data_IF_112282119221
#
_entry.id   IF_112282119221
#
_cell.length_a   1.000
_cell.length_b   1.000
_cell.length_c   1.000
_cell.angle_alpha   90.00
_cell.angle_beta   90.00
_cell.angle_gamma   90.00
#
_symmetry.space_group_name_H-M   'P 1'
#
loop_
_entity.id
_entity.type
_entity.pdbx_description
1 polymer ?
#
# COMPACT_ATOMS: atom_id res chain seq x y z
N UNK A 1 21.03 36.25 -6.64
CA UNK A 1 19.53 36.30 -5.81
C UNK A 1 19.42 35.01 -5.05
N UNK A 2 18.98 33.75 -6.90
CA UNK A 2 18.67 32.62 -6.25
C UNK A 2 19.31 31.91 -5.39
N UNK A 3 20.90 31.71 -5.41
CA UNK A 3 21.95 31.05 -4.85
C UNK A 3 22.08 31.67 -2.97
N UNK A 4 21.47 32.91 -2.72
CA UNK A 4 21.58 33.61 -1.54
C UNK A 4 20.14 32.53 -1.05
N UNK A 5 18.69 32.81 -1.34
CA UNK A 5 17.69 32.29 -1.05
C UNK A 5 17.37 30.94 -0.59
N UNK A 6 18.32 29.70 -2.10
CA UNK A 6 18.65 28.43 -1.51
C UNK A 6 19.81 28.07 -0.69
N UNK A 7 20.79 28.51 -0.02
CA UNK A 7 21.62 28.75 0.58
C UNK A 7 21.29 28.76 2.05
N UNK A 8 20.35 29.91 2.35
CA UNK A 8 19.12 30.09 3.28
C UNK A 8 18.14 29.12 3.96
N UNK A 9 17.41 28.75 2.80
CA UNK A 9 16.83 27.07 2.70
C UNK A 9 17.22 26.20 3.44
N UNK A 10 18.88 25.54 3.03
CA UNK A 10 19.48 24.67 3.09
C UNK A 10 19.99 24.51 4.43
N UNK A 11 20.87 25.82 4.72
CA UNK A 11 21.32 26.41 6.53
C UNK A 11 19.96 26.10 7.35
N UNK A 12 18.82 26.38 7.00
CA UNK A 12 17.69 26.11 7.71
C UNK A 12 17.47 24.84 8.47
N UNK A 13 17.21 23.97 7.23
CA UNK A 13 17.28 22.60 7.24
C UNK A 13 18.02 21.72 8.17
N UNK A 14 18.95 22.04 7.85
CA UNK A 14 20.00 21.48 8.71
C UNK A 14 20.07 21.97 10.17
N UNK A 15 19.83 23.36 10.60
CA UNK A 15 20.24 23.41 11.64
C UNK A 15 19.05 22.97 12.58
N UNK A 16 17.55 22.71 11.66
CA UNK A 16 16.18 22.46 12.28
C UNK A 16 16.32 20.59 12.43
N UNK A 17 17.19 19.66 11.64
CA UNK A 17 17.69 18.48 11.73
C UNK A 17 17.98 18.30 13.05
N UNK A 18 19.28 18.97 12.96
CA UNK A 18 19.90 19.39 14.49
C UNK A 18 19.09 19.47 15.41
N UNK A 19 18.02 20.32 15.68
CA UNK A 19 17.16 20.48 16.68
C UNK A 19 16.08 19.44 16.82
N UNK A 20 15.13 18.99 15.86
CA UNK A 20 14.49 18.08 16.26
C UNK A 20 15.44 16.49 16.49
N UNK A 21 16.39 16.40 16.17
CA UNK A 21 17.09 15.06 16.65
C UNK A 21 17.56 15.35 18.34
N UNK A 22 17.82 16.53 18.86
CA UNK A 22 17.89 17.35 19.89
C UNK A 22 16.29 16.67 20.25
N UNK A 23 15.97 17.19 20.22
CA UNK A 23 14.23 17.68 20.54
C UNK A 23 13.79 16.10 20.55
N UNK A 24 14.14 14.66 19.40
CA UNK A 24 13.75 13.06 19.63
C UNK A 24 14.38 12.81 20.89
N UNK A 25 15.86 13.32 20.48
CA UNK A 25 16.78 12.56 21.66
C UNK A 25 16.79 13.07 23.30
N UNK A 26 16.05 14.32 23.32
CA UNK A 26 15.62 15.01 24.81
C UNK A 26 14.27 13.97 25.25
N UNK A 27 13.36 14.11 23.95
CA UNK A 27 12.26 12.86 24.26
C UNK A 27 12.37 11.39 24.56
N UNK A 28 13.54 10.38 24.57
CA UNK A 28 13.71 9.85 24.43
C UNK A 28 14.38 9.55 26.30
N UNK A 29 15.16 10.60 26.38
CA UNK A 29 16.01 10.84 27.91
C UNK A 29 14.90 11.77 29.11
N UNK A 30 14.03 12.25 28.70
CA UNK A 30 13.08 12.85 29.57
C UNK A 30 11.53 12.44 30.18
N UNK A 31 11.56 12.72 31.24
CA UNK A 31 9.83 12.10 31.77
C UNK A 31 8.70 13.24 31.40
N UNK A 32 8.76 14.43 31.05
CA UNK A 32 8.34 15.69 30.55
C UNK A 32 8.81 16.55 30.11
N UNK A 33 8.54 17.21 28.45
CA UNK A 33 7.06 17.84 28.63
C UNK A 33 6.07 16.85 29.06
N UNK A 34 4.79 17.31 29.03
CA UNK A 34 3.61 16.70 29.21
C UNK A 34 3.00 16.64 27.10
N UNK A 35 2.44 15.46 26.85
CA UNK A 35 2.30 15.15 25.29
C UNK A 35 1.69 16.76 24.72
N UNK A 36 1.09 17.36 25.40
CA UNK A 36 0.40 18.38 24.81
C UNK A 36 1.04 19.84 24.73
N UNK A 37 2.54 19.62 25.17
CA UNK A 37 3.32 21.11 25.27
C UNK A 37 3.48 20.49 24.15
N UNK A 38 4.25 19.41 23.82
CA UNK A 38 5.16 18.91 22.69
C UNK A 38 4.50 18.92 21.24
N UNK A 39 2.79 19.02 21.29
CA UNK A 39 1.87 19.05 20.19
C UNK A 39 1.68 20.60 19.87
N UNK A 40 1.91 21.83 20.53
CA UNK A 40 2.05 22.87 20.24
C UNK A 40 2.87 23.78 20.10
N UNK A 41 4.02 22.95 20.11
CA UNK A 41 5.36 23.61 19.95
C UNK A 41 6.04 22.92 18.23
N UNK A 42 4.95 21.89 17.69
CA UNK A 42 4.78 21.40 16.21
C UNK A 42 4.14 22.06 15.52
N UNK A 43 2.41 22.57 16.08
CA UNK A 43 1.46 22.55 15.04
C UNK A 43 2.04 24.76 15.22
N UNK A 44 2.71 24.92 15.68
CA UNK A 44 3.28 26.11 15.78
C UNK A 44 4.25 26.37 14.70
N UNK A 45 5.29 25.19 14.63
CA UNK A 45 6.21 25.38 13.66
C UNK A 45 5.58 25.14 12.34
N UNK A 46 4.69 24.63 11.90
CA UNK A 46 3.45 23.86 10.71
C UNK A 46 2.60 25.25 9.98
N UNK A 47 2.70 25.80 11.40
CA UNK A 47 1.75 26.99 10.98
C UNK A 47 2.50 28.22 10.66
N UNK A 48 3.84 28.43 11.34
CA UNK A 48 4.44 29.57 11.14
C UNK A 48 5.58 29.26 10.10
N UNK A 49 6.21 27.83 9.57
CA UNK A 49 7.26 28.17 8.49
C UNK A 49 6.90 26.82 7.62
N UNK A 50 5.68 26.64 7.60
CA UNK A 50 5.56 26.10 6.20
C UNK A 50 6.12 24.87 5.51
N UNK A 51 7.24 24.91 5.75
CA UNK A 51 7.98 23.14 5.48
C UNK A 51 8.56 22.10 6.73
N UNK A 52 7.53 21.01 6.82
CA UNK A 52 8.35 20.10 7.64
C UNK A 52 8.86 19.02 6.16
N UNK A 53 9.99 18.64 6.41
CA UNK A 53 10.08 17.02 5.48
C UNK A 53 9.24 15.88 6.13
N UNK A 54 8.57 14.85 4.95
CA UNK A 54 7.94 14.35 5.10
C UNK A 54 8.61 12.93 6.23
N UNK A 55 9.42 12.95 5.98
CA UNK A 55 10.30 12.03 7.30
C UNK A 55 10.09 12.01 8.48
N UNK A 56 10.53 13.47 9.00
CA UNK A 56 9.70 14.42 10.46
C UNK A 56 8.30 14.06 10.41
N UNK A 57 7.20 14.22 9.50
CA UNK A 57 6.16 14.25 9.48
C UNK A 57 5.50 12.65 10.34
N UNK A 58 5.88 11.78 9.48
CA UNK A 58 6.26 10.08 9.58
C UNK A 58 6.42 9.66 11.29
N UNK A 59 7.68 10.53 11.23
CA UNK A 59 8.28 10.09 12.30
C UNK A 59 7.04 10.89 13.88
N UNK A 60 7.01 11.76 13.27
CA UNK A 60 6.42 12.42 14.82
C UNK A 60 4.90 11.88 14.80
N UNK A 61 4.28 11.41 13.71
CA UNK A 61 3.07 10.65 14.04
C UNK A 61 3.37 9.28 14.70
N UNK A 62 4.46 8.72 14.63
CA UNK A 62 4.63 7.37 15.07
C UNK A 62 5.14 7.47 16.54
N UNK A 63 5.38 8.68 16.75
CA UNK A 63 5.48 8.80 18.55
C UNK A 63 4.15 9.50 19.06
N UNK A 64 3.51 10.03 18.80
CA UNK A 64 2.21 10.39 19.18
C UNK A 64 1.92 9.14 18.90
N UNK A 65 1.32 8.18 18.30
CA UNK A 65 0.72 6.99 18.18
C UNK A 65 1.13 6.27 19.63
N UNK A 66 1.99 6.50 20.17
CA UNK A 66 2.46 5.71 21.06
C UNK A 66 2.34 6.39 22.29
N UNK A 67 2.79 8.19 22.33
CA UNK A 67 2.66 8.81 23.45
C UNK A 67 1.20 9.69 23.53
N UNK A 68 0.52 9.48 22.71
CA UNK A 68 -0.65 10.76 22.85
C UNK A 68 -1.87 10.11 22.73
N UNK A 69 -2.93 10.93 22.57
CA UNK A 69 -4.43 10.80 22.97
C UNK A 69 -4.94 10.66 21.27
N UNK A 70 -5.86 9.92 21.02
CA UNK A 70 -6.28 9.13 19.72
C UNK A 70 -6.70 10.69 19.11
N UNK A 71 -7.33 11.62 19.68
CA UNK A 71 -7.84 12.67 18.99
C UNK A 71 -6.77 13.36 18.11
N UNK A 72 -5.85 13.79 18.87
CA UNK A 72 -4.45 14.51 18.56
C UNK A 72 -3.78 14.09 17.51
N UNK A 73 -3.70 12.81 17.96
CA UNK A 73 -2.82 11.67 17.00
C UNK A 73 -3.48 12.04 14.64
N UNK A 74 -5.02 11.44 15.30
CA UNK A 74 -5.73 11.95 14.09
C UNK A 74 -5.85 13.10 13.24
N UNK A 75 -5.80 14.33 14.61
CA UNK A 75 -6.18 15.77 13.44
C UNK A 75 -4.09 15.96 12.92
N UNK A 76 -3.29 15.35 13.03
CA UNK A 76 -1.73 15.18 12.64
C UNK A 76 -2.00 14.40 11.66
N UNK A 77 -2.45 13.43 11.51
CA UNK A 77 -2.74 12.46 10.19
C UNK A 77 -3.52 13.19 9.08
N UNK A 78 -4.61 13.82 9.88
CA UNK A 78 -5.35 14.72 8.45
C UNK A 78 -4.45 16.11 8.06
N UNK A 79 -3.74 16.91 8.64
CA UNK A 79 -2.54 17.67 8.45
C UNK A 79 -1.67 16.93 7.77
N UNK A 80 -1.00 16.00 7.78
CA UNK A 80 0.34 15.24 7.13
C UNK A 80 -0.35 14.97 5.82
N UNK A 81 -1.65 14.19 5.10
CA UNK A 81 -1.85 13.81 4.21
C UNK A 81 -2.63 14.99 3.58
N UNK A 82 -2.62 15.89 4.07
CA UNK A 82 -3.00 17.57 3.17
C UNK A 82 -1.62 18.09 2.93
N UNK A 83 -0.52 17.72 3.07
CA UNK A 83 0.57 18.46 3.28
C UNK A 83 1.83 18.13 2.16
N UNK A 84 1.34 16.09 2.75
CA UNK A 84 1.84 15.36 1.63
C UNK A 84 0.83 14.12 0.87
N UNK A 85 0.19 14.69 -0.05
CA UNK A 85 -0.58 14.12 -0.74
C UNK A 85 -0.39 12.88 -1.17
N UNK A 86 1.35 12.56 -1.68
CA UNK A 86 1.13 11.45 -2.52
C UNK A 86 1.95 10.58 -1.37
N UNK A 87 1.90 10.89 0.13
CA UNK A 87 2.79 9.70 0.86
C UNK A 87 1.71 8.48 0.88
N UNK A 88 2.59 7.58 0.51
CA UNK A 88 1.87 6.14 0.61
C UNK A 88 2.13 5.84 2.13
N UNK A 89 3.08 6.09 2.82
CA UNK A 89 3.12 5.84 4.67
C UNK A 89 2.66 6.88 5.13
N UNK A 90 2.45 7.75 5.11
CA UNK A 90 1.72 8.60 5.79
C UNK A 90 0.15 8.14 5.73
N UNK A 91 -0.65 8.01 4.37
CA UNK A 91 -2.06 7.36 4.60
C UNK A 91 -2.28 6.01 4.78
N UNK A 92 -1.29 4.99 4.64
CA UNK A 92 -1.54 3.85 4.94
C UNK A 92 -1.23 3.98 6.35
N UNK A 93 -0.15 4.45 7.43
CA UNK A 93 -0.37 4.12 8.45
C UNK A 93 -1.71 5.63 9.16
N UNK A 94 -2.25 6.56 8.44
CA UNK A 94 -3.90 7.16 8.77
C UNK A 94 -4.69 6.04 8.99
N UNK A 95 -4.49 5.02 8.10
CA UNK A 95 -5.78 4.43 7.74
C UNK A 95 -5.74 3.25 8.61
N UNK A 96 -4.79 2.91 8.81
CA UNK A 96 -4.50 1.60 10.05
C UNK A 96 -4.39 2.32 11.79
N UNK A 97 -3.87 3.57 11.70
CA UNK A 97 -4.47 4.46 13.08
C UNK A 97 -5.85 4.29 13.41
N UNK A 98 -6.98 4.82 11.94
CA UNK A 98 -8.20 4.80 12.38
C UNK A 98 -9.11 3.72 12.39
N UNK A 99 -8.24 2.96 11.68
CA UNK A 99 -9.17 1.05 11.40
C UNK A 99 -8.91 1.15 13.05
N UNK A 100 -8.09 1.15 13.52
CA UNK A 100 -7.40 0.39 15.44
C UNK A 100 -8.43 1.25 16.44
N UNK A 101 -8.62 2.67 16.37
CA UNK A 101 -9.25 3.28 16.94
C UNK A 101 -10.51 4.28 16.90
N UNK A 102 -10.80 4.20 15.94
CA UNK A 102 -12.38 4.81 15.15
C UNK A 102 -12.99 2.74 14.28
N UNK A 103 -12.62 2.01 14.40
CA UNK A 103 -13.13 0.52 13.64
C UNK A 103 -13.25 0.70 11.77
N UNK A 104 -13.45 0.01 11.54
CA UNK A 104 -13.66 -0.17 10.15
C UNK A 104 -14.16 0.30 9.60
N UNK A 105 -15.23 0.91 9.89
CA UNK A 105 -15.62 1.98 8.71
C UNK A 105 -15.52 3.46 9.02
N UNK A 106 -14.51 3.76 9.93
CA UNK A 106 -14.29 5.07 9.68
C UNK A 106 -13.18 5.42 9.24
N UNK A 107 -11.97 4.27 8.93
CA UNK A 107 -10.71 3.69 7.81
C UNK A 107 -11.47 3.23 6.19
N UNK A 108 -12.74 2.81 6.33
CA UNK A 108 -13.35 2.51 4.67
C UNK A 108 -13.86 3.80 4.48
N UNK A 109 -14.63 5.05 5.11
CA UNK A 109 -15.21 5.96 4.41
C UNK A 109 -13.86 7.10 4.17
N UNK A 110 -12.56 7.08 5.08
CA UNK A 110 -11.45 7.77 4.60
C UNK A 110 -10.73 7.39 3.13
N UNK A 111 -10.92 5.91 2.90
CA UNK A 111 -10.04 5.83 1.84
C UNK A 111 -11.24 5.99 0.48
N UNK A 112 -12.90 5.50 0.74
CA UNK A 112 -13.90 6.35 -0.25
C UNK A 112 -13.36 8.11 -0.42
N UNK A 113 -13.18 8.73 0.59
CA UNK A 113 -13.09 9.94 0.05
C UNK A 113 -12.01 10.76 -0.55
N UNK A 114 -10.45 9.65 -0.19
CA UNK A 114 -9.58 10.30 -0.84
C UNK A 114 -9.48 10.37 -2.58
N UNK A 115 -10.59 8.80 -2.82
CA UNK A 115 -10.59 8.54 -3.82
C UNK A 115 -11.17 9.60 -4.61
N UNK A 116 -12.00 10.26 -3.88
CA UNK A 116 -13.21 11.83 -4.62
C UNK A 116 -12.54 13.00 -4.81
N UNK A 117 -11.71 12.76 -3.77
CA UNK A 117 -10.38 14.20 -3.90
C UNK A 117 -9.65 14.08 -4.69
N UNK A 118 -9.03 13.00 -5.48
CA UNK A 118 -8.00 12.59 -6.19
C UNK A 118 -8.50 12.80 -8.11
N UNK A 119 -9.64 12.63 -8.02
CA UNK A 119 -10.73 12.56 -9.47
C UNK A 119 -10.74 14.26 -9.86
N UNK A 120 -10.25 14.84 -8.77
CA UNK A 120 -10.85 16.67 -9.21
C UNK A 120 -9.22 17.24 -9.37
N UNK A 121 -7.92 16.37 -9.17
CA UNK A 121 -7.01 17.49 -9.22
C UNK A 121 -5.86 17.24 -10.01
N UNK A 122 -5.50 16.21 -10.66
CA UNK A 122 -4.14 15.58 -10.87
C UNK A 122 -4.12 14.50 -12.00
N UNK A 123 -3.66 15.03 -13.53
CA UNK A 123 -3.42 13.81 -13.86
C UNK A 123 -2.61 12.80 -14.16
N UNK A 124 -2.58 12.33 -15.32
CA UNK A 124 -2.25 10.72 -15.27
C UNK A 124 -0.98 10.36 -14.86
N UNK A 125 -0.21 10.37 -14.03
CA UNK A 125 1.43 9.06 -14.01
C UNK A 125 1.05 8.76 -12.65
N UNK A 126 1.28 7.18 -13.37
CA UNK A 126 1.41 5.68 -13.01
C UNK A 126 2.08 4.89 -11.19
N UNK A 127 1.27 4.43 -11.27
CA UNK A 127 1.01 3.86 -9.68
C UNK A 127 0.47 4.45 -8.75
N UNK A 128 -0.77 4.83 -9.05
CA UNK A 128 -1.53 5.75 -8.12
C UNK A 128 -1.86 4.98 -7.00
N UNK A 129 -1.40 5.66 -5.97
CA UNK A 129 -1.37 5.58 -4.56
C UNK A 129 -2.63 5.10 -4.49
N UNK A 130 -3.96 5.12 -5.29
CA UNK A 130 -4.83 4.04 -4.80
C UNK A 130 -5.05 2.99 -4.92
N UNK A 131 -4.22 2.76 -5.48
CA UNK A 131 -3.59 1.20 -6.37
C UNK A 131 -2.89 0.25 -4.99
N UNK A 132 -1.98 1.05 -4.39
CA UNK A 132 -1.17 0.55 -3.37
C UNK A 132 -2.28 0.49 -1.96
N UNK A 133 -2.81 1.30 -1.91
CA UNK A 133 -4.65 1.70 -0.50
C UNK A 133 -5.23 0.64 -1.09
N UNK A 134 -5.12 0.06 -2.19
CA UNK A 134 -6.25 -1.52 -2.12
C UNK A 134 -5.94 -1.97 -1.73
N UNK A 135 -4.47 -2.60 -2.02
CA UNK A 135 -3.22 -3.80 -1.52
C UNK A 135 -3.03 -3.67 0.10
N UNK A 136 -2.97 -2.47 0.60
CA UNK A 136 -2.80 -2.34 2.06
C UNK A 136 -4.54 -2.36 2.75
N UNK A 137 -5.42 -2.01 2.12
CA UNK A 137 -6.63 -1.99 2.67
C UNK A 137 -7.28 -3.69 2.56
N UNK A 138 -6.91 -4.36 1.51
CA UNK A 138 -7.29 -6.44 1.21
C UNK A 138 -6.27 -6.99 2.78
N UNK A 139 -4.60 -6.19 2.89
CA UNK A 139 -4.24 -6.91 4.42
C UNK A 139 -4.67 -6.75 5.04
N UNK A 140 -4.92 -5.43 5.26
CA UNK A 140 -5.70 -5.13 6.74
C UNK A 140 -6.90 -5.56 6.69
N UNK A 141 -7.84 -5.68 5.98
CA UNK A 141 -9.60 -6.67 6.28
C UNK A 141 -9.07 -8.43 6.47
N UNK A 142 -8.08 -8.74 5.93
CA UNK A 142 -7.60 -10.31 6.44
C UNK A 142 -6.57 -10.13 8.11
N UNK A 143 -6.36 -9.05 8.78
CA UNK A 143 -5.50 -8.94 9.79
C UNK A 143 -6.62 -8.67 10.72
N UNK A 144 -7.72 -7.78 10.50
CA UNK A 144 -8.23 -7.20 11.82
C UNK A 144 -9.86 -8.05 11.43
N UNK A 145 -10.59 -8.65 10.77
CA UNK A 145 -11.55 -9.30 10.09
C UNK A 145 -11.48 -10.24 9.84
N UNK A 146 -12.36 -11.55 9.70
CA UNK A 146 -12.44 -12.93 8.91
C UNK A 146 -12.65 -12.67 7.27
N UNK A 147 -12.06 -13.72 7.08
CA UNK A 147 -11.75 -13.86 5.89
C UNK A 147 -12.86 -13.84 4.60
N UNK A 148 -13.89 -13.89 4.90
CA UNK A 148 -15.28 -13.48 4.54
C UNK A 148 -15.55 -12.39 4.28
N UNK A 149 -15.13 -11.64 5.02
CA UNK A 149 -15.28 -10.30 4.70
C UNK A 149 -14.05 -9.43 3.97
N UNK A 150 -13.01 -10.23 3.90
CA UNK A 150 -11.62 -9.96 2.70
C UNK A 150 -12.30 -10.30 1.71
N UNK A 151 -13.24 -11.61 1.21
CA UNK A 151 -13.25 -12.08 -0.19
C UNK A 151 -14.36 -10.89 -0.05
N UNK A 152 -15.31 -10.77 0.46
CA UNK A 152 -16.49 -9.76 -0.32
C UNK A 152 -15.81 -8.16 -0.49
N UNK A 153 -14.80 -7.81 -0.02
CA UNK A 153 -13.68 -7.06 -0.11
C UNK A 153 -13.33 -6.97 -1.64
N UNK A 154 -12.71 -8.00 -1.63
CA UNK A 154 -11.88 -8.18 -2.99
C UNK A 154 -12.78 -8.13 -4.06
N UNK A 155 -13.71 -8.73 -4.15
CA UNK A 155 -14.51 -9.15 -5.31
C UNK A 155 -15.38 -7.70 -5.89
N UNK A 156 -15.50 -6.56 -4.67
CA UNK A 156 -15.85 -5.36 -5.34
C UNK A 156 -14.49 -4.47 -5.45
N UNK A 157 -13.29 -4.46 -4.90
CA UNK A 157 -12.25 -3.96 -5.75
C UNK A 157 -11.51 -4.23 -6.76
N UNK A 158 -12.33 -5.60 -7.11
CA UNK A 158 -11.42 -6.35 -8.49
C UNK A 158 -12.44 -5.30 -9.11
N UNK A 159 -13.53 -4.99 -9.11
CA UNK A 159 -14.39 -4.13 -10.45
C UNK A 159 -13.90 -2.86 -10.80
N UNK A 160 -13.14 -2.42 -10.16
CA UNK A 160 -12.17 -0.70 -10.10
C UNK A 160 -11.00 -1.09 -10.93
N UNK A 161 -10.87 0.11 -11.91
CA UNK A 161 -9.86 0.41 -12.41
C UNK A 161 -8.31 0.47 -11.28
N UNK A 162 -7.38 0.66 -12.24
CA UNK A 162 -6.05 0.39 -11.73
C UNK A 162 -5.47 0.06 -10.25
N UNK A 163 -5.87 -1.52 -10.80
CA UNK A 163 -5.05 -2.75 -9.88
C UNK A 163 -3.86 -2.61 -10.43
N UNK A 164 -2.94 -3.49 -9.15
CA UNK A 164 -1.40 -4.34 -9.63
C UNK A 164 -1.49 -5.73 -9.35
N UNK A 165 -0.84 -6.28 -10.30
CA UNK A 165 -0.58 -7.61 -9.93
C UNK A 165 -0.66 -8.06 -8.65
N UNK A 166 0.30 -7.43 -7.75
CA UNK A 166 0.20 -7.26 -6.41
C UNK A 166 -1.16 -7.25 -5.23
N UNK A 167 -1.97 -6.65 -5.88
CA UNK A 167 -2.99 -6.89 -5.29
C UNK A 167 -3.83 -8.27 -5.79
N UNK A 168 -3.48 -9.11 -6.67
CA UNK A 168 -3.96 -10.50 -6.39
C UNK A 168 -3.27 -11.38 -6.74
N UNK A 169 -1.71 -10.96 -6.06
CA UNK A 169 -0.98 -11.99 -5.41
C UNK A 169 -1.39 -12.25 -4.23
N UNK A 170 -1.43 -11.29 -3.52
CA UNK A 170 -1.59 -11.08 -1.75
C UNK A 170 -3.05 -11.52 -2.00
N UNK A 171 -4.39 -11.77 -2.13
CA UNK A 171 -5.36 -12.33 -2.28
C UNK A 171 -5.27 -13.74 -2.41
N UNK A 172 -4.86 -13.92 -3.95
CA UNK A 172 -3.74 -15.61 -3.47
C UNK A 172 -3.34 -15.86 -2.31
N UNK A 173 -2.40 -15.58 -1.95
CA UNK A 173 -1.53 -15.64 -0.66
C UNK A 173 -2.31 -16.31 0.30
N UNK A 174 -3.42 -15.00 0.73
CA UNK A 174 -4.21 -14.71 1.70
C UNK A 174 -4.92 -16.70 1.66
N UNK A 175 -5.62 -16.84 0.82
CA UNK A 175 -6.54 -17.70 0.55
C UNK A 175 -5.32 -19.10 0.43
N UNK A 176 -4.27 -19.51 0.13
CA UNK A 176 -3.49 -20.28 0.47
C UNK A 176 -3.26 -20.06 2.06
N UNK A 177 -3.08 -19.18 2.54
CA UNK A 177 -2.83 -19.47 3.93
C UNK A 177 -3.81 -19.99 4.84
N UNK A 178 -4.71 -20.35 4.20
CA UNK A 178 -6.36 -20.40 4.94
C UNK A 178 -6.54 -21.83 5.48
N UNK A 179 -7.39 -22.30 6.84
CA UNK A 179 -7.09 -23.44 7.13
C UNK A 179 -7.68 -24.59 6.40
N UNK A 180 -8.42 -23.88 5.62
CA UNK A 180 -9.47 -24.57 4.92
C UNK A 180 -9.20 -24.13 3.73
N UNK A 181 -8.37 -24.19 2.72
CA UNK A 181 -8.05 -24.05 1.38
C UNK A 181 -9.16 -23.96 0.49
N UNK A 182 -9.70 -23.19 -0.05
CA UNK A 182 -10.60 -23.15 -1.28
C UNK A 182 -10.33 -23.01 -2.60
N UNK A 183 -9.71 -24.03 -3.18
CA UNK A 183 -9.01 -23.74 -4.56
C UNK A 183 -10.01 -23.19 -5.66
N UNK A 184 -11.43 -23.61 -5.78
CA UNK A 184 -12.02 -22.45 -6.63
C UNK A 184 -11.96 -20.98 -6.64
N UNK A 185 -11.49 -20.37 -5.39
CA UNK A 185 -11.03 -19.02 -4.91
C UNK A 185 -9.82 -18.48 -5.66
N UNK A 186 -9.11 -19.83 -5.05
CA UNK A 186 -7.37 -19.50 -5.51
C UNK A 186 -7.87 -19.35 -7.42
N UNK A 187 -8.01 -20.89 -7.89
CA UNK A 187 -8.10 -20.69 -9.06
C UNK A 187 -8.63 -19.49 -9.88
N UNK A 188 -10.00 -19.02 -9.13
CA UNK A 188 -10.56 -17.95 -9.97
C UNK A 188 -10.12 -16.32 -10.11
N UNK A 189 -9.02 -16.73 -8.69
CA UNK A 189 -8.26 -15.25 -8.27
C UNK A 189 -6.74 -15.01 -9.67
N UNK A 190 -6.54 -16.48 -9.56
CA UNK A 190 -5.47 -16.39 -10.83
C UNK A 190 -6.34 -15.93 -12.14
N UNK A 191 -7.28 -16.70 -12.65
CA UNK A 191 -7.97 -16.67 -13.62
C UNK A 191 -8.22 -14.67 -13.78
N UNK A 192 -8.63 -14.23 -12.86
CA UNK A 192 -8.50 -12.50 -12.78
C UNK A 192 -7.51 -11.91 -13.25
N UNK A 193 -6.23 -12.39 -12.48
CA UNK A 193 -4.90 -12.18 -12.59
C UNK A 193 -4.30 -12.33 -14.24
N UNK A 194 -4.54 -13.30 -15.08
CA UNK A 194 -4.49 -13.53 -16.25
C UNK A 194 -5.45 -12.96 -17.32
N UNK A 195 -6.28 -12.75 -16.76
CA UNK A 195 -7.25 -11.65 -18.11
C UNK A 195 -6.77 -10.06 -17.34
N UNK A 196 -6.21 -9.49 -16.51
CA UNK A 196 -5.96 -8.69 -16.65
C UNK A 196 -4.44 -7.93 -17.00
N UNK A 197 -3.50 -8.76 -16.69
CA UNK A 197 -2.32 -8.79 -16.74
C UNK A 197 -1.42 -9.63 -18.10
N UNK A 198 -2.36 -11.12 -18.56
CA UNK A 198 -1.78 -12.23 -19.20
C UNK A 198 -1.26 -11.98 -20.67
N UNK A 199 -1.61 -10.44 -20.96
CA UNK A 199 -0.91 -9.75 -22.22
C UNK A 199 0.59 -9.64 -22.05
N UNK A 200 0.59 -8.75 -20.51
CA UNK A 200 1.62 -7.95 -20.34
C UNK A 200 2.98 -8.88 -19.24
N UNK A 201 2.53 -9.99 -18.75
CA UNK A 201 3.40 -10.42 -17.92
C UNK A 201 3.20 -11.96 -17.91
N UNK A 202 4.76 -12.53 -18.47
CA UNK A 202 4.66 -14.14 -18.60
C UNK A 202 4.61 -15.10 -17.07
N UNK A 203 5.21 -14.24 -16.25
CA UNK A 203 4.99 -14.77 -14.69
C UNK A 203 3.97 -14.64 -14.40
N UNK A 204 2.82 -14.16 -14.81
CA UNK A 204 1.43 -14.20 -14.29
C UNK A 204 0.68 -15.60 -15.00
N UNK A 205 1.46 -16.30 -16.42
CA UNK A 205 0.74 -17.46 -16.75
C UNK A 205 1.60 -18.53 -16.38
N UNK A 206 3.02 -18.71 -15.47
CA UNK A 206 3.80 -19.43 -15.14
C UNK A 206 3.16 -19.61 -13.84
N UNK A 207 3.20 -18.62 -12.96
CA UNK A 207 2.71 -18.76 -11.56
C UNK A 207 1.14 -19.55 -11.44
N UNK A 208 0.33 -18.92 -12.40
CA UNK A 208 -0.84 -20.06 -12.56
C UNK A 208 -1.02 -21.38 -13.18
N UNK A 209 0.12 -21.49 -13.53
CA UNK A 209 0.40 -22.94 -14.42
C UNK A 209 0.88 -23.58 -13.42
N UNK A 210 2.21 -23.19 -12.56
CA UNK A 210 2.85 -23.81 -11.56
C UNK A 210 1.65 -24.21 -10.04
N UNK A 211 1.17 -23.17 -10.25
CA UNK A 211 0.22 -23.50 -8.76
C UNK A 211 -1.57 -24.50 -9.18
N UNK A 212 -1.06 -24.64 -10.38
CA UNK A 212 -2.44 -25.96 -11.22
C UNK A 212 -1.82 -27.02 -10.85
N UNK A 213 -0.11 -26.86 -10.86
CA UNK A 213 1.06 -28.20 -11.05
C UNK A 213 0.96 -28.48 -9.71
N UNK A 214 0.76 -27.85 -8.74
CA UNK A 214 1.26 -27.85 -7.42
C UNK A 214 -0.12 -28.48 -6.48
N UNK A 215 -1.06 -28.03 -6.69
CA UNK A 215 -2.32 -28.07 -5.82
C UNK A 215 -3.33 -28.24 -6.66
N UNK A 216 -3.66 -28.05 -7.44
CA UNK A 216 -4.98 -28.17 -8.55
C UNK A 216 -5.14 -29.17 -9.28
N UNK A 217 -5.11 -28.94 -10.76
CA UNK A 217 -5.72 -30.05 -11.75
C UNK A 217 -4.71 -29.63 -13.06
N UNK A 218 -3.97 -31.26 -13.03
CA UNK A 218 -2.82 -31.14 -14.10
C UNK A 218 -3.48 -30.67 -15.51
N UNK A 219 -5.07 -31.68 -15.67
CA UNK A 219 -5.48 -31.16 -16.87
C UNK A 219 -5.50 -29.66 -17.41
N UNK A 220 -5.67 -28.67 -16.33
CA UNK A 220 -5.86 -27.86 -16.73
C UNK A 220 -4.39 -26.32 -17.07
N UNK A 221 -3.19 -27.30 -16.90
CA UNK A 221 -1.93 -26.70 -17.08
C UNK A 221 -1.97 -26.82 -18.88
N UNK A 222 -2.29 -27.62 -19.11
CA UNK A 222 -2.48 -27.76 -20.70
C UNK A 222 -3.64 -26.52 -21.60
N UNK A 223 -4.63 -26.26 -20.73
CA UNK A 223 -5.68 -25.13 -21.12
C UNK A 223 -4.80 -23.51 -20.69
N UNK A 224 -4.19 -23.97 -19.56
CA UNK A 224 -3.58 -22.51 -19.68
C UNK A 224 -2.50 -22.40 -20.33
N UNK A 225 -1.51 -23.38 -20.91
CA UNK A 225 -0.54 -23.32 -21.55
C UNK A 225 -1.02 -22.67 -23.08
N UNK A 226 -2.02 -23.20 -23.28
CA UNK A 226 -2.28 -23.29 -24.54
C UNK A 226 -3.64 -21.21 -24.80
N UNK A 227 -3.91 -20.84 -23.53
CA UNK A 227 -4.30 -19.76 -23.58
C UNK A 227 -2.91 -18.68 -23.37
N UNK A 228 -2.07 -19.04 -22.90
CA UNK A 228 -0.86 -18.01 -23.14
C UNK A 228 -0.50 -17.88 -24.21
N UNK A 229 -0.38 -18.99 -24.77
CA UNK A 229 0.01 -18.48 -26.47
C UNK A 229 -0.78 -17.63 -27.13
N UNK A 230 -2.20 -17.32 -27.16
CA UNK A 230 -3.27 -16.77 -27.78
C UNK A 230 -3.16 -15.58 -27.34
N UNK A 231 -2.70 -14.83 -25.69
CA UNK A 231 -3.06 -14.03 -25.51
C UNK A 231 -1.58 -13.37 -25.12
N UNK A 232 -0.21 -13.81 -25.26
CA UNK A 232 0.80 -13.56 -25.41
C UNK A 232 1.43 -12.83 -26.61
N UNK A 233 1.72 -11.22 -26.76
CA UNK A 233 2.23 -10.81 -27.87
C UNK A 233 3.45 -11.96 -28.46
N UNK A 234 3.85 -11.68 -29.59
CA UNK A 234 4.81 -12.62 -30.42
C UNK A 234 5.93 -12.26 -29.53
N UNK A 235 6.44 -11.22 -28.95
CA UNK A 235 8.06 -11.17 -28.30
C UNK A 235 7.81 -11.59 -26.97
N UNK A 236 6.53 -11.87 -26.12
CA UNK A 236 6.98 -12.65 -24.92
C UNK A 236 6.48 -14.10 -25.24
N UNK A 237 6.22 -14.33 -26.54
CA UNK A 237 5.77 -15.89 -27.04
C UNK A 237 7.32 -17.21 -26.12
N UNK A 238 8.30 -16.17 -27.38
CA UNK A 238 9.45 -17.21 -27.24
C UNK A 238 10.28 -17.60 -25.69
N UNK A 239 9.95 -15.97 -24.89
CA UNK A 239 10.22 -16.78 -23.54
C UNK A 239 9.54 -17.01 -22.43
N UNK A 240 8.15 -17.11 -22.65
CA UNK A 240 7.18 -18.22 -22.52
C UNK A 240 7.45 -20.05 -22.23
N UNK A 241 7.97 -20.18 -23.93
CA UNK A 241 8.27 -21.51 -23.86
C UNK A 241 9.44 -21.57 -23.45
N UNK A 242 10.82 -21.08 -23.44
CA UNK A 242 11.87 -21.11 -22.75
C UNK A 242 11.54 -21.54 -20.64
N UNK A 243 11.03 -21.17 -20.82
CA UNK A 243 10.54 -21.05 -19.27
C UNK A 243 9.52 -22.16 -18.93
N UNK A 244 8.76 -22.59 -19.65
CA UNK A 244 7.67 -23.42 -19.18
C UNK A 244 8.31 -24.79 -19.80
N UNK A 245 9.29 -25.10 -20.38
CA UNK A 245 9.88 -25.87 -20.38
C UNK A 245 11.19 -26.62 -19.80
N UNK A 246 11.40 -25.24 -19.30
CA UNK A 246 12.51 -26.05 -17.80
C UNK A 246 11.77 -26.30 -16.51
N UNK A 247 10.84 -25.81 -16.45
CA UNK A 247 9.86 -26.53 -15.34
C UNK A 247 9.00 -27.06 -15.29
N UNK A 248 8.85 -28.17 -16.64
CA UNK A 248 8.21 -29.79 -16.84
C UNK A 248 9.53 -30.63 -16.50
N UNK A 249 10.92 -29.80 -16.54
CA UNK A 249 11.84 -31.30 -16.52
C UNK A 249 12.15 -31.35 -15.30
N UNK A 250 12.10 -30.45 -14.26
CA UNK A 250 12.88 -30.77 -12.75
C UNK A 250 11.64 -31.57 -11.91
N UNK A 251 11.09 -32.27 -12.14
CA UNK A 251 10.34 -33.18 -11.31
C UNK A 251 11.24 -34.64 -11.34
#
# INVERSE_FOLDING_TARGET
MVGLQSAVTYLKEQTWDVFLNINYRLLQLSPCPTTTQKFLLLLAFVERFGSLSEFWMILWVKIYQYYADGDLTLELFSKGVQLFPQSEDLWCNYLLYLADKKGCEAARNLFINTRKVRKIGVGECEESLAAILKEKYLDWMYLLRDINKTRALYKRLRRTVGLREQFFKQYIDIENSQCEVDSEKIRAAHIHLTQEFGTKSVDVWLDAMAWEQAQGDLSRVSVLFSQAKKSLPDNLIGEFLRQSTTNSGTN
#
